data_IF_015891030019
#
_entry.id   IF_015891030019
#
_cell.length_a   1.000
_cell.length_b   1.000
_cell.length_c   1.000
_cell.angle_alpha   90.00
_cell.angle_beta   90.00
_cell.angle_gamma   90.00
#
_symmetry.space_group_name_H-M   'P 1'
#
loop_
_entity.id
_entity.type
_entity.pdbx_description
1 polymer ?
#
# COMPACT_ATOMS: atom_id res chain seq x y z
N UNK A 1 -9.69 -13.60 16.60
CA UNK A 1 -8.72 -14.21 16.13
C UNK A 1 -8.62 -14.23 14.96
N UNK A 2 -7.56 -13.24 14.28
CA UNK A 2 -7.07 -13.16 12.97
C UNK A 2 -5.92 -14.57 12.83
N UNK A 3 -6.42 -15.37 11.66
CA UNK A 3 -4.95 -16.51 11.54
C UNK A 3 -4.05 -16.11 11.52
N UNK A 4 -2.99 -15.60 12.24
CA UNK A 4 -1.90 -15.42 11.75
C UNK A 4 -0.92 -16.48 10.83
N UNK A 5 -0.81 -15.30 9.43
CA UNK A 5 -0.14 -16.11 8.52
C UNK A 5 1.19 -15.70 8.68
N UNK A 6 1.98 -16.54 9.69
CA UNK A 6 3.28 -16.60 9.82
C UNK A 6 4.23 -17.08 8.58
N UNK A 7 4.16 -16.05 7.61
CA UNK A 7 5.29 -15.72 6.64
C UNK A 7 6.47 -15.62 7.23
N UNK A 8 7.60 -16.03 7.07
CA UNK A 8 8.72 -15.73 7.24
C UNK A 8 9.32 -13.78 7.41
N UNK A 9 9.81 -13.65 8.27
CA UNK A 9 10.12 -12.28 8.29
C UNK A 9 10.81 -12.03 7.11
N UNK A 10 12.20 -12.77 6.73
CA UNK A 10 12.91 -12.23 4.99
C UNK A 10 11.84 -12.76 3.89
N UNK A 11 10.68 -13.45 3.90
CA UNK A 11 9.49 -13.45 3.02
C UNK A 11 8.93 -12.53 2.81
N UNK A 12 8.64 -11.87 3.51
CA UNK A 12 7.84 -10.32 3.72
C UNK A 12 8.65 -9.36 2.95
N UNK A 13 9.88 -8.78 2.96
CA UNK A 13 10.76 -8.15 2.01
C UNK A 13 10.51 -8.93 0.68
N UNK A 14 10.86 -10.58 0.40
CA UNK A 14 10.90 -10.37 -1.23
C UNK A 14 9.43 -10.64 -1.62
N UNK A 15 8.29 -10.51 -0.79
CA UNK A 15 7.07 -10.50 -1.29
C UNK A 15 6.72 -8.74 -1.41
N UNK A 16 6.94 -8.03 -1.14
CA UNK A 16 7.15 -6.62 -0.93
C UNK A 16 7.89 -6.13 -2.02
N UNK A 17 9.20 -6.84 -2.65
CA UNK A 17 9.64 -6.37 -3.33
C UNK A 17 9.17 -6.70 -4.92
N UNK A 18 8.83 -8.16 -5.11
CA UNK A 18 7.66 -8.49 -6.00
C UNK A 18 6.58 -7.77 -6.35
N UNK A 19 6.35 -6.85 -5.17
CA UNK A 19 4.80 -6.44 -5.35
C UNK A 19 5.24 -5.01 -5.96
N UNK A 20 5.95 -4.42 -5.42
CA UNK A 20 6.62 -2.77 -5.53
C UNK A 20 7.47 -2.76 -7.26
N UNK A 21 8.16 -4.02 -7.41
CA UNK A 21 8.53 -4.24 -9.05
C UNK A 21 7.63 -3.95 -10.19
N UNK A 22 6.73 -5.05 -10.21
CA UNK A 22 5.43 -5.03 -11.00
C UNK A 22 4.97 -3.99 -11.40
N UNK A 23 4.50 -2.96 -10.20
CA UNK A 23 4.36 -1.84 -10.17
C UNK A 23 4.81 -0.65 -10.84
N UNK A 24 6.12 -0.19 -10.11
CA UNK A 24 7.25 0.34 -10.96
C UNK A 24 6.74 0.60 -12.10
N UNK A 25 7.33 -0.71 -13.19
CA UNK A 25 7.47 -1.54 -13.95
C UNK A 25 6.19 -0.77 -15.16
N UNK A 26 5.37 -0.35 -14.71
CA UNK A 26 3.35 -0.31 -15.13
C UNK A 26 3.49 1.44 -14.94
N UNK A 27 4.19 2.26 -14.11
CA UNK A 27 3.62 3.71 -13.60
C UNK A 27 5.38 4.46 -13.57
N UNK A 28 5.29 5.37 -14.25
CA UNK A 28 6.59 5.71 -14.01
C UNK A 28 6.16 7.12 -12.83
N UNK A 29 5.56 6.98 -11.84
CA UNK A 29 4.90 7.66 -10.83
C UNK A 29 5.03 6.96 -9.44
N UNK A 30 6.05 6.65 -9.27
CA UNK A 30 6.27 5.44 -7.63
C UNK A 30 6.11 6.26 -6.80
N UNK A 31 6.55 7.73 -6.87
CA UNK A 31 6.45 9.00 -5.24
C UNK A 31 4.92 9.01 -4.96
N UNK A 32 3.96 8.53 -6.16
CA UNK A 32 2.69 8.95 -5.27
C UNK A 32 1.89 7.73 -4.56
N UNK A 33 2.10 6.46 -5.03
CA UNK A 33 2.20 5.43 -4.16
C UNK A 33 3.21 5.41 -3.25
N UNK A 34 4.10 5.47 -3.24
CA UNK A 34 5.41 5.48 -2.25
C UNK A 34 4.80 6.93 -0.57
N UNK A 35 4.54 7.80 -1.03
CA UNK A 35 3.83 8.77 0.13
C UNK A 35 2.42 8.00 0.67
N UNK A 36 1.71 7.66 -0.24
CA UNK A 36 0.38 6.97 0.35
C UNK A 36 0.61 5.67 0.92
N UNK A 37 1.67 4.84 0.63
CA UNK A 37 1.91 3.98 1.67
C UNK A 37 2.61 3.90 2.78
N UNK A 38 3.30 5.02 2.81
CA UNK A 38 4.48 5.49 4.12
C UNK A 38 3.07 6.56 5.24
N UNK A 39 2.31 6.75 4.40
CA UNK A 39 1.12 8.07 4.78
C UNK A 39 0.38 6.56 6.02
N UNK A 40 -0.25 5.68 4.89
CA UNK A 40 -1.16 4.58 6.02
C UNK A 40 -0.20 4.10 6.79
N UNK A 41 0.95 3.93 6.78
CA UNK A 41 2.21 2.84 7.55
C UNK A 41 2.19 3.69 9.18
N UNK A 42 2.03 5.52 8.55
CA UNK A 42 2.46 6.38 9.69
C UNK A 42 1.10 6.01 10.61
N UNK A 43 -0.23 6.27 10.06
CA UNK A 43 -1.48 6.39 10.58
C UNK A 43 -1.55 5.38 11.30
N UNK A 44 -1.25 4.25 10.93
CA UNK A 44 -1.62 2.71 11.77
C UNK A 44 -0.91 2.45 12.71
N UNK A 45 0.30 3.47 13.03
CA UNK A 45 1.46 3.29 14.18
C UNK A 45 2.88 2.72 13.89
N UNK A 46 2.80 2.09 12.67
CA UNK A 46 3.70 1.06 12.09
C UNK A 46 5.01 1.86 11.90
N UNK A 47 5.07 3.00 11.56
CA UNK A 47 6.09 4.09 11.55
C UNK A 47 6.19 4.82 12.69
N UNK A 48 7.57 4.83 13.60
CA UNK A 48 7.10 5.51 14.88
C UNK A 48 7.54 6.68 14.26
N UNK A 49 8.32 7.22 13.86
CA UNK A 49 9.18 8.70 13.34
C UNK A 49 8.31 9.31 12.47
N UNK A 50 7.03 10.41 12.70
CA UNK A 50 6.42 10.84 11.65
C UNK A 50 6.87 11.61 10.47
N UNK A 51 8.11 12.05 10.95
CA UNK A 51 8.79 13.47 9.76
C UNK A 51 9.59 12.44 9.17
N UNK A 52 9.71 11.65 9.44
CA UNK A 52 10.72 10.64 8.12
C UNK A 52 9.80 10.47 6.49
N UNK A 53 10.54 10.95 6.10
CA UNK A 53 10.35 10.78 4.40
C UNK A 53 10.55 9.48 3.83
N UNK A 54 9.89 8.79 2.93
CA UNK A 54 10.03 7.66 1.91
C UNK A 54 11.38 7.22 1.48
N UNK A 55 12.50 8.67 0.88
CA UNK A 55 13.41 8.06 0.55
C UNK A 55 14.67 8.13 1.82
N UNK A 56 14.23 8.84 2.80
CA UNK A 56 14.76 8.52 3.73
C UNK A 56 15.04 7.49 4.43
N UNK A 57 14.03 6.70 4.90
CA UNK A 57 13.46 5.02 4.89
C UNK A 57 14.28 4.20 4.35
N UNK A 58 14.34 4.61 3.12
CA UNK A 58 14.80 3.80 2.19
C UNK A 58 16.16 3.72 2.09
N UNK A 59 16.63 5.17 2.09
CA UNK A 59 18.25 5.43 2.62
C UNK A 59 18.82 4.70 3.80
N UNK A 60 18.58 4.63 5.00
CA UNK A 60 18.18 4.00 5.79
C UNK A 60 18.09 2.62 5.77
N UNK A 61 17.60 1.91 5.06
CA UNK A 61 17.38 0.55 4.72
C UNK A 61 18.45 0.04 4.00
N UNK A 62 18.84 0.90 3.21
CA UNK A 62 19.75 0.10 2.01
C UNK A 62 20.75 0.32 3.06
N UNK A 63 21.29 1.25 3.65
CA UNK A 63 22.96 1.35 4.62
C UNK A 63 22.51 0.17 5.44
N UNK A 64 21.54 -0.15 6.34
CA UNK A 64 21.21 -1.24 7.52
C UNK A 64 21.57 -2.55 6.70
N UNK A 65 21.14 -2.52 5.59
CA UNK A 65 21.39 -3.84 4.77
C UNK A 65 22.71 -4.16 4.19
N UNK A 66 23.77 -2.94 3.71
CA UNK A 66 24.99 -3.02 3.78
C UNK A 66 25.53 -3.49 5.28
N UNK A 67 25.51 -3.60 6.44
CA UNK A 67 25.70 -3.84 7.39
C UNK A 67 25.21 -4.52 8.46
N UNK A 68 24.66 -5.52 6.96
CA UNK A 68 24.06 -6.86 7.71
C UNK A 68 22.66 -6.85 8.42
N UNK A 69 22.42 -5.85 8.95
CA UNK A 69 20.77 -5.56 9.30
C UNK A 69 19.43 -5.98 8.63
N UNK A 70 19.51 -7.42 8.51
CA UNK A 70 18.52 -7.63 7.24
C UNK A 70 16.96 -8.50 8.34
N UNK A 71 16.20 -8.37 7.41
CA UNK A 71 14.81 -8.72 8.17
C UNK A 71 14.89 -9.75 8.44
N UNK A 72 15.61 -11.05 8.22
CA UNK A 72 15.84 -12.16 9.00
C UNK A 72 16.78 -12.61 10.17
N UNK A 73 16.80 -11.25 10.88
CA UNK A 73 18.02 -11.79 12.05
C UNK A 73 16.44 -11.03 13.16
N UNK A 74 15.57 -10.22 13.05
CA UNK A 74 14.49 -10.56 13.74
C UNK A 74 13.34 -11.38 13.74
N UNK A 75 12.42 -11.22 14.71
CA UNK A 75 11.39 -12.42 14.98
C UNK A 75 10.19 -11.37 14.27
N UNK A 76 9.95 -10.34 14.31
CA UNK A 76 8.87 -9.60 13.58
C UNK A 76 9.44 -8.54 12.60
N UNK A 77 8.53 -8.58 10.67
CA UNK A 77 9.24 -7.22 10.27
C UNK A 77 8.95 -6.24 10.68
N UNK A 78 8.43 -5.41 11.99
CA UNK A 78 8.17 -4.05 12.52
C UNK A 78 9.21 -4.14 13.49
N UNK A 79 10.00 -5.32 14.09
CA UNK A 79 10.64 -5.13 14.89
C UNK A 79 12.32 -4.87 14.04
N UNK A 80 12.64 -5.40 12.85
CA UNK A 80 13.32 -4.76 12.07
C UNK A 80 13.11 -3.34 11.54
N UNK A 81 12.09 -2.90 11.08
CA UNK A 81 11.90 -1.64 10.52
C UNK A 81 12.01 -0.87 11.71
N UNK A 82 11.32 -0.62 13.14
CA UNK A 82 11.86 0.20 14.25
C UNK A 82 13.62 0.42 14.40
N UNK A 83 14.45 -0.74 13.88
CA UNK A 83 15.49 -0.88 13.88
C UNK A 83 16.14 -0.13 12.58
N UNK A 84 15.55 -0.44 11.62
CA UNK A 84 16.72 0.78 10.51
C UNK A 84 16.01 2.37 10.84
N UNK A 85 14.70 2.70 11.21
CA UNK A 85 14.20 3.67 11.25
C UNK A 85 15.56 4.84 12.50
N UNK A 86 16.58 3.57 13.37
CA UNK A 86 17.23 4.48 14.39
C UNK A 86 18.60 4.47 13.13
N UNK A 87 18.89 3.78 12.26
CA UNK A 87 19.87 3.76 11.51
C UNK A 87 20.33 5.10 10.84
N UNK A 88 22.01 5.50 11.33
CA UNK A 88 22.65 6.48 10.49
C UNK A 88 22.87 6.67 9.42
N UNK A 89 22.56 7.10 8.39
CA UNK A 89 23.11 7.02 7.09
C UNK A 89 24.17 8.23 6.82
N UNK A 90 25.59 7.76 6.57
CA UNK A 90 26.50 8.52 6.10
C UNK A 90 26.04 9.27 4.83
N UNK A 91 25.92 10.66 5.17
CA UNK A 91 25.65 11.46 4.15
C UNK A 91 26.56 11.15 2.74
N UNK A 92 27.62 10.64 2.61
CA UNK A 92 28.56 10.83 0.97
C UNK A 92 28.07 9.42 0.87
N UNK A 93 27.41 8.39 1.12
CA UNK A 93 26.71 7.09 0.76
C UNK A 93 25.41 7.35 0.53
N UNK A 94 24.64 8.46 1.02
CA UNK A 94 23.08 8.57 0.97
C UNK A 94 23.11 9.51 -0.88
N UNK A 95 23.85 9.94 -0.88
CA UNK A 95 24.36 10.75 -2.45
C UNK A 95 24.65 10.01 -3.34
N UNK A 96 25.13 8.26 -2.85
CA UNK A 96 25.35 7.19 -4.17
C UNK A 96 24.24 6.85 -4.44
N UNK A 97 23.09 6.90 -3.89
CA UNK A 97 21.55 6.49 -4.27
C UNK A 97 20.58 7.37 -4.93
N UNK A 98 20.33 7.30 -6.66
CA UNK A 98 19.06 8.10 -6.30
C UNK A 98 17.88 8.18 -5.62
N UNK A 99 17.34 9.32 -5.87
CA UNK A 99 16.04 9.80 -5.38
C UNK A 99 14.76 8.25 -5.68
N UNK A 100 15.07 8.02 -6.98
CA UNK A 100 13.70 6.80 -7.31
C UNK A 100 14.80 5.60 -7.23
N UNK A 101 15.83 5.14 -6.38
CA UNK A 101 16.21 4.17 -5.86
C UNK A 101 15.34 4.23 -4.49
N UNK A 102 15.94 5.36 -3.60
CA UNK A 102 15.30 5.52 -1.92
C UNK A 102 14.25 5.59 -2.08
N UNK A 103 13.40 6.19 -2.72
CA UNK A 103 11.86 5.80 -3.22
C UNK A 103 11.37 4.50 -3.09
N UNK A 104 11.95 3.72 -3.74
CA UNK A 104 11.55 2.23 -4.17
C UNK A 104 11.82 1.46 -3.34
N UNK A 105 13.07 1.45 -2.20
CA UNK A 105 13.73 0.79 -1.14
C UNK A 105 12.88 0.74 -0.02
N UNK A 106 12.38 2.65 0.21
CA UNK A 106 11.34 2.79 1.46
C UNK A 106 9.80 2.34 1.17
N UNK A 107 9.72 2.18 -0.21
CA UNK A 107 8.52 2.10 -0.35
C UNK A 107 8.23 0.17 0.06
N UNK A 108 9.49 -0.56 -0.78
CA UNK A 108 9.40 -1.34 -0.12
C UNK A 108 9.16 -2.11 1.26
N UNK A 109 9.59 -1.40 2.00
CA UNK A 109 9.79 -1.79 3.26
C UNK A 109 8.37 -0.90 4.24
N UNK A 110 7.85 0.02 3.79
CA UNK A 110 6.24 -0.03 4.16
C UNK A 110 5.55 -0.81 3.54
N UNK A 111 5.58 -1.17 2.32
CA UNK A 111 4.62 -2.21 1.75
C UNK A 111 4.98 -3.52 2.65
N UNK A 112 6.40 -3.96 3.07
CA UNK A 112 6.40 -5.25 3.78
C UNK A 112 5.74 -4.98 5.57
N UNK A 113 5.58 -3.86 6.14
CA UNK A 113 5.14 -3.91 7.38
C UNK A 113 3.52 -3.75 7.20
N UNK A 114 2.98 -3.60 5.48
CA UNK A 114 1.41 -3.42 5.42
C UNK A 114 0.94 -5.55 4.90
N UNK A 115 2.15 -5.85 4.88
CA UNK A 115 1.90 -7.33 4.54
C UNK A 115 2.38 -8.16 5.83
N UNK A 116 3.16 -7.22 6.75
CA UNK A 116 3.03 -8.23 8.05
C UNK A 116 1.74 -8.32 8.96
N UNK A 117 0.72 -7.12 8.68
CA UNK A 117 -0.44 -6.73 9.21
C UNK A 117 -1.56 -7.17 8.58
N UNK A 118 -1.44 -7.13 7.63
CA UNK A 118 -3.25 -7.41 6.66
C UNK A 118 -2.79 -8.68 5.30
N UNK A 119 -1.71 -9.11 5.60
CA UNK A 119 -1.48 -10.19 4.82
C UNK A 119 -1.50 -10.08 3.28
N UNK A 120 -2.12 -10.89 2.35
CA UNK A 120 -1.78 -11.05 1.11
C UNK A 120 -2.59 -9.61 0.26
N UNK A 121 -3.27 -9.48 0.55
CA UNK A 121 -4.48 -8.65 -0.03
C UNK A 121 -3.55 -7.43 -0.18
N UNK A 122 -2.54 -7.00 0.42
CA UNK A 122 -2.05 -5.97 0.31
C UNK A 122 -1.64 -5.78 -1.49
N UNK A 123 -1.19 -7.03 -1.52
CA UNK A 123 -1.01 -6.86 -3.33
C UNK A 123 -2.00 -6.17 -4.14
N UNK A 124 -3.26 -6.86 -3.92
CA UNK A 124 -4.07 -6.37 -4.23
C UNK A 124 -4.20 -4.92 -4.31
N UNK A 125 -4.87 -4.65 -3.52
CA UNK A 125 -4.68 -2.96 -3.05
C UNK A 125 -3.88 -2.23 -3.31
N UNK A 126 -2.56 -1.93 -3.37
CA UNK A 126 -1.34 -1.87 -4.19
C UNK A 126 -1.46 -1.53 -5.64
N UNK A 127 -2.13 -2.95 -6.25
CA UNK A 127 -2.16 -2.74 -7.82
C UNK A 127 -3.37 -1.45 -8.17
N UNK A 128 -4.74 -1.90 -7.01
CA UNK A 128 -5.40 -0.36 -7.39
C UNK A 128 -4.85 0.80 -7.06
N UNK A 129 -4.89 1.21 -6.21
CA UNK A 129 -3.80 1.93 -5.96
C UNK A 129 -3.14 2.72 -7.51
N UNK A 130 -2.48 2.12 -7.75
CA UNK A 130 -1.19 2.24 -8.85
C UNK A 130 -2.04 2.82 -10.12
N UNK A 131 -3.10 1.97 -10.26
CA UNK A 131 -3.77 2.14 -11.56
C UNK A 131 -4.55 3.56 -11.40
N UNK A 132 -5.08 3.93 -10.11
CA UNK A 132 -6.05 5.22 -9.76
C UNK A 132 -5.44 5.83 -8.69
N UNK A 133 -4.04 6.39 -8.88
CA UNK A 133 -3.41 7.09 -7.76
C UNK A 133 -4.13 8.39 -6.84
N UNK A 134 -5.08 8.79 -7.43
CA UNK A 134 -6.06 9.91 -6.95
C UNK A 134 -6.97 9.48 -6.26
N UNK A 135 -7.82 8.44 -6.97
CA UNK A 135 -8.76 7.88 -6.53
C UNK A 135 -8.63 6.89 -4.99
N UNK A 136 -7.40 6.48 -4.71
CA UNK A 136 -7.15 5.65 -3.46
C UNK A 136 -6.30 6.44 -2.76
N UNK A 137 -6.36 7.47 -2.02
CA UNK A 137 -5.84 8.18 -1.10
C UNK A 137 -5.62 7.50 0.12
N UNK A 138 -5.19 7.81 1.26
CA UNK A 138 -4.39 7.02 2.10
C UNK A 138 -5.97 6.68 2.87
N UNK A 139 -7.04 7.63 3.63
CA UNK A 139 -7.99 7.12 4.17
C UNK A 139 -8.94 5.57 3.35
N UNK A 140 -8.59 6.07 2.04
CA UNK A 140 -9.45 5.03 1.28
C UNK A 140 -8.60 4.06 1.38
N UNK A 141 -7.26 3.77 1.16
CA UNK A 141 -6.31 2.72 0.88
C UNK A 141 -6.51 1.84 2.28
N UNK A 142 -6.39 2.73 3.40
CA UNK A 142 -6.39 2.04 4.55
C UNK A 142 -8.11 1.08 4.92
N UNK A 143 -9.06 1.74 4.79
CA UNK A 143 -10.30 1.64 4.61
C UNK A 143 -10.43 -0.14 3.89
N UNK A 144 -10.02 -0.10 2.46
CA UNK A 144 -9.91 -0.92 1.55
C UNK A 144 -8.78 -1.72 2.11
N UNK A 145 -7.53 -2.35 2.61
CA UNK A 145 -7.36 -2.69 3.61
C UNK A 145 -7.58 -3.29 4.94
N UNK A 146 -8.40 -2.81 5.37
CA UNK A 146 -9.05 -3.18 6.82
C UNK A 146 -10.15 -3.75 6.14
N UNK A 147 -11.33 -3.68 4.98
CA UNK A 147 -12.34 -4.47 5.03
C UNK A 147 -11.97 -5.55 4.38
N UNK A 148 -10.92 -5.31 3.60
CA UNK A 148 -10.50 -6.87 2.62
C UNK A 148 -9.38 -7.97 3.74
N UNK A 149 -8.94 -7.38 4.10
CA UNK A 149 -8.45 -8.45 5.56
C UNK A 149 -8.90 -9.24 6.59
N UNK A 150 -10.05 -8.13 6.92
CA UNK A 150 -11.49 -9.04 7.48
C UNK A 150 -12.27 -9.57 6.79
N UNK A 151 -11.79 -9.85 5.08
CA UNK A 151 -12.99 -11.07 3.67
C UNK A 151 -14.37 -10.14 3.77
N UNK A 152 -14.82 -8.62 4.31
CA UNK A 152 -15.68 -8.08 4.14
C UNK A 152 -15.74 -7.86 2.40
N UNK A 153 -14.88 -7.48 1.97
CA UNK A 153 -15.08 -7.33 0.50
C UNK A 153 -13.97 -8.16 -0.69
N UNK A 154 -13.75 -8.22 -1.78
CA UNK A 154 -12.89 -8.45 -2.60
C UNK A 154 -12.64 -7.59 -3.49
N UNK A 155 -10.90 -7.10 -3.02
CA UNK A 155 -10.11 -6.25 -3.89
C UNK A 155 -10.31 -6.56 -5.58
N UNK A 156 -10.31 -7.85 -6.08
CA UNK A 156 -10.67 -8.18 -7.28
C UNK A 156 -11.83 -8.07 -8.07
N UNK A 157 -13.07 -8.44 -7.49
CA UNK A 157 -14.09 -7.83 -7.87
C UNK A 157 -14.34 -6.44 -8.10
N UNK A 158 -13.53 -5.62 -6.55
CA UNK A 158 -13.73 -3.98 -7.15
C UNK A 158 -13.04 -3.53 -8.51
N UNK A 159 -12.25 -4.29 -8.28
CA UNK A 159 -11.13 -4.10 -9.71
C UNK A 159 -12.08 -4.06 -10.68
N UNK A 160 -12.62 -5.19 -11.08
CA UNK A 160 -13.56 -6.00 -12.39
C UNK A 160 -14.56 -4.76 -12.62
N UNK A 161 -15.02 -4.67 -11.31
CA UNK A 161 -16.25 -3.17 -11.28
C UNK A 161 -15.90 -2.14 -11.66
N UNK A 162 -14.48 -1.52 -11.43
CA UNK A 162 -14.21 -0.23 -11.75
C UNK A 162 -13.85 -0.46 -13.09
N UNK A 163 -13.34 -1.31 -13.65
CA UNK A 163 -12.73 -1.58 -15.27
C UNK A 163 -14.03 -1.75 -16.17
N UNK A 164 -15.12 -2.10 -15.83
CA UNK A 164 -16.30 -2.30 -16.40
C UNK A 164 -16.69 -3.54 -16.97
N UNK A 165 -15.85 -4.50 -16.35
CA UNK A 165 -15.40 -6.06 -16.82
C UNK A 165 -16.53 -6.80 -16.65
N UNK A 166 -17.48 -6.61 -15.44
CA UNK A 166 -18.75 -7.47 -14.63
C UNK A 166 -20.13 -6.76 -15.98
N UNK A 167 -20.68 -8.40 -16.31
CA UNK A 167 -21.66 -8.27 -17.20
C UNK A 167 -22.56 -8.55 -16.72
N UNK A 168 -22.79 -9.24 -15.25
CA UNK A 168 -23.90 -9.86 -14.60
C UNK A 168 -24.49 -8.85 -14.31
N UNK A 169 -25.66 -8.82 -13.99
CA UNK A 169 -26.65 -7.30 -13.35
C UNK A 169 -26.97 -7.54 -12.30
N UNK A 170 -26.85 -8.62 -11.25
CA UNK A 170 -27.34 -8.57 -9.81
C UNK A 170 -25.64 -8.41 -9.34
N UNK A 171 -24.42 -9.27 -9.90
CA UNK A 171 -23.21 -8.90 -9.19
C UNK A 171 -22.93 -7.39 -9.62
N UNK A 172 -22.85 -6.41 -10.73
CA UNK A 172 -22.72 -5.27 -11.01
C UNK A 172 -23.45 -4.70 -9.56
N UNK A 173 -24.85 -4.74 -9.32
CA UNK A 173 -25.92 -4.34 -8.42
C UNK A 173 -24.99 -4.21 -7.52
N UNK A 174 -24.84 -5.96 -6.74
CA UNK A 174 -24.22 -6.12 -5.25
C UNK A 174 -22.68 -5.20 -4.98
N UNK A 175 -21.89 -5.14 -6.11
CA UNK A 175 -20.64 -4.40 -6.16
C UNK A 175 -20.76 -3.17 -5.62
N UNK A 176 -21.95 -2.57 -6.79
CA UNK A 176 -22.24 -0.88 -6.47
C UNK A 176 -22.28 -0.71 -4.99
N UNK A 177 -23.32 -1.36 -4.77
CA UNK A 177 -23.75 -0.68 -3.40
C UNK A 177 -22.74 -1.24 -2.30
N UNK A 178 -21.57 -2.36 -2.30
CA UNK A 178 -20.66 -2.23 -1.55
C UNK A 178 -20.07 -0.90 -1.34
N UNK A 179 -19.89 -0.78 -2.70
CA UNK A 179 -18.90 0.91 -3.20
C UNK A 179 -19.43 2.19 -2.46
N UNK A 180 -21.02 2.53 -3.06
CA UNK A 180 -21.39 3.26 -2.44
C UNK A 180 -21.64 3.36 -0.73
N UNK A 181 -21.58 2.19 0.14
CA UNK A 181 -20.93 2.04 1.37
C UNK A 181 -20.07 2.46 1.92
N UNK A 182 -18.63 1.90 1.21
CA UNK A 182 -17.31 2.55 1.44
C UNK A 182 -17.30 4.14 0.97
N UNK A 183 -18.14 4.70 0.04
CA UNK A 183 -18.20 5.89 -0.47
C UNK A 183 -19.00 6.81 1.29
N UNK A 184 -19.74 6.33 1.77
CA UNK A 184 -20.54 7.01 2.74
C UNK A 184 -19.61 6.65 3.88
N UNK A 185 -18.93 5.38 4.06
CA UNK A 185 -17.95 5.52 5.22
C UNK A 185 -17.11 6.70 4.99
N UNK A 186 -16.55 6.84 3.67
CA UNK A 186 -15.40 7.76 3.26
C UNK A 186 -15.96 9.84 3.45
N UNK A 187 -16.87 9.50 2.79
CA UNK A 187 -17.56 11.13 2.39
C UNK A 187 -18.92 10.99 3.16
N UNK A 188 -19.17 10.66 4.33
CA UNK A 188 -20.67 11.18 4.76
C UNK A 188 -21.33 11.96 4.39
N UNK A 189 -20.83 13.60 4.13
CA UNK A 189 -21.44 14.76 3.94
C UNK A 189 -21.84 14.82 2.04
N UNK A 190 -21.21 14.01 1.60
CA UNK A 190 -21.70 13.65 0.37
C UNK A 190 -23.25 13.05 0.03
N UNK A 191 -23.91 13.16 -0.54
CA UNK A 191 -25.16 12.70 -1.18
C UNK A 191 -24.78 11.85 -2.17
N UNK A 192 -26.10 10.55 -2.38
CA UNK A 192 -26.11 9.28 -3.00
C UNK A 192 -25.16 9.67 -4.01
N UNK A 193 -25.93 10.91 -4.61
CA UNK A 193 -25.89 11.45 -6.36
C UNK A 193 -24.05 11.57 -6.54
N UNK A 194 -23.52 11.82 -5.71
CA UNK A 194 -22.15 13.11 -5.72
C UNK A 194 -21.33 11.44 -5.64
N UNK A 195 -21.44 10.69 -4.32
CA UNK A 195 -21.14 9.28 -4.15
C UNK A 195 -20.81 8.18 -5.43
N UNK A 196 -21.90 8.66 -6.04
CA UNK A 196 -22.37 7.86 -7.66
C UNK A 196 -21.43 8.03 -8.63
N UNK A 197 -21.46 9.76 -8.30
CA UNK A 197 -20.14 10.30 -9.62
C UNK A 197 -19.27 9.79 -9.62
N UNK A 198 -18.48 9.75 -8.06
CA UNK A 198 -16.87 9.50 -7.87
C UNK A 198 -16.63 8.14 -8.48
N UNK A 199 -17.74 7.08 -8.24
CA UNK A 199 -17.75 5.38 -8.69
C UNK A 199 -17.25 5.51 -10.18
N UNK A 200 -18.09 6.30 -10.32
CA UNK A 200 -18.75 6.37 -12.19
C UNK A 200 -17.39 6.85 -12.98
N UNK A 201 -16.81 7.63 -11.92
CA UNK A 201 -15.86 8.37 -13.12
C UNK A 201 -14.28 7.42 -13.19
N UNK A 202 -14.07 6.47 -12.12
CA UNK A 202 -13.38 5.96 -12.61
C UNK A 202 -13.47 4.69 -13.21
N UNK A 203 -14.60 4.65 -13.73
CA UNK A 203 -15.03 3.64 -14.90
C UNK A 203 -14.67 4.39 -16.33
N UNK A 204 -14.79 5.46 -16.27
CA UNK A 204 -14.38 6.44 -17.47
C UNK A 204 -13.45 6.73 -17.85
N UNK A 205 -12.41 6.68 -17.17
CA UNK A 205 -10.85 6.64 -17.39
C UNK A 205 -9.97 5.98 -18.00
N UNK A 206 -10.85 4.69 -18.52
CA UNK A 206 -10.14 3.51 -19.31
C UNK A 206 -11.07 3.04 -20.58
N UNK A 207 -12.14 5.06 -21.28
CA UNK A 207 -12.35 4.86 -22.43
C UNK A 207 -11.14 5.45 -23.63
#
# INVERSE_FOLDING_TARGET
MLPAFFASVGSILVNATRIINTVVIAIKAIQVIANTIMAVCKELGLIENKDINVEELGSKALAAEEEGIKPENFETYEAYVKEIEKFEVDPTKAESWSEEEKATRGTIVTTGLLLEKYGPVVADVIVELSKRPDFFTTDRVKLYLDLASDQQIDIQQISRYLNGDIKNFNELRTINDVMLEIETKLNPHLTTEEKQQNINEQKAQQQ
#
